data_IF_670699969773
#
_entry.id   IF_670699969773
#
_cell.length_a   1.000
_cell.length_b   1.000
_cell.length_c   1.000
_cell.angle_alpha   90.00
_cell.angle_beta   90.00
_cell.angle_gamma   90.00
#
_symmetry.space_group_name_H-M   'P 1'
#
loop_
_entity.id
_entity.type
_entity.pdbx_description
1 polymer ?
#
# COMPACT_ATOMS: atom_id res chain seq x y z
N UNK A 1 -34.68 1.46 15.93
CA UNK A 1 -33.45 0.42 14.95
C UNK A 1 -33.48 1.44 13.84
N UNK A 2 -32.19 1.86 14.46
CA UNK A 2 -31.31 3.04 13.28
C UNK A 2 -30.07 2.00 12.48
N UNK A 3 -30.62 2.04 11.05
CA UNK A 3 -29.65 1.29 10.15
C UNK A 3 -28.80 2.44 10.10
N UNK A 4 -27.44 2.68 10.42
CA UNK A 4 -26.42 3.45 9.82
C UNK A 4 -25.84 2.92 8.45
N UNK A 5 -26.40 3.07 8.03
CA UNK A 5 -25.60 3.04 6.51
C UNK A 5 -24.10 3.90 6.41
N UNK A 6 -23.63 3.54 6.77
CA UNK A 6 -21.82 4.22 6.61
C UNK A 6 -21.48 4.06 5.13
N UNK A 7 -22.47 5.05 4.59
CA UNK A 7 -22.04 4.81 2.70
C UNK A 7 -20.38 4.67 2.68
N UNK A 8 -19.57 3.73 2.12
CA UNK A 8 -18.04 3.32 1.74
C UNK A 8 -18.06 4.23 0.89
N UNK A 9 -16.98 5.81 1.26
CA UNK A 9 -16.77 6.76 0.48
C UNK A 9 -15.44 5.59 -0.62
N UNK A 10 -15.95 5.43 -1.98
CA UNK A 10 -14.79 5.00 -3.10
C UNK A 10 -13.64 5.77 -2.45
N UNK A 11 -12.56 5.16 -2.19
CA UNK A 11 -10.90 6.29 -2.45
C UNK A 11 -11.09 6.22 -3.84
N UNK A 12 -9.84 7.14 -4.80
CA UNK A 12 -9.85 7.71 -5.89
C UNK A 12 -8.19 7.07 -5.79
N UNK A 13 -8.22 6.55 -7.27
CA UNK A 13 -7.06 6.02 -7.11
C UNK A 13 -6.15 7.08 -7.49
N UNK A 14 -4.69 7.33 -7.21
CA UNK A 14 -4.04 8.49 -7.22
C UNK A 14 -2.90 7.94 -7.91
N UNK A 15 -2.66 8.82 -9.25
CA UNK A 15 -0.81 8.69 -9.35
C UNK A 15 -0.03 9.55 -8.60
N UNK A 16 1.18 8.74 -8.17
CA UNK A 16 2.26 9.51 -7.88
C UNK A 16 3.60 9.36 -8.50
N UNK A 17 4.57 10.22 -7.89
CA UNK A 17 5.79 10.33 -8.28
C UNK A 17 6.74 10.36 -7.51
N UNK A 18 7.61 9.76 -7.33
CA UNK A 18 8.68 9.31 -6.96
C UNK A 18 10.27 9.08 -7.30
N UNK A 19 11.13 9.53 -6.11
CA UNK A 19 12.57 9.21 -6.77
C UNK A 19 12.52 8.38 -6.07
N UNK A 20 13.70 7.62 -7.09
CA UNK A 20 14.18 6.10 -6.32
C UNK A 20 15.40 5.71 -7.08
N UNK A 21 16.35 5.42 -5.87
CA UNK A 21 17.95 5.22 -6.85
C UNK A 21 17.65 3.89 -7.54
N UNK A 22 18.18 4.00 -8.38
CA UNK A 22 18.51 3.12 -9.50
C UNK A 22 18.63 1.50 -9.53
N UNK A 23 19.14 1.30 -8.35
CA UNK A 23 19.21 -0.02 -8.12
C UNK A 23 17.78 -0.58 -7.48
N UNK A 24 17.54 -0.18 -6.94
CA UNK A 24 15.83 -0.30 -6.60
C UNK A 24 14.97 -0.70 -7.98
N UNK A 25 14.74 0.49 -8.93
CA UNK A 25 14.27 0.27 -10.25
C UNK A 25 14.87 -0.47 -11.28
N UNK A 26 16.39 -0.89 -11.05
CA UNK A 26 16.45 -2.18 -11.67
C UNK A 26 16.12 -3.44 -11.71
N UNK A 27 15.64 -3.33 -10.10
CA UNK A 27 15.37 -4.97 -9.67
C UNK A 27 14.31 -5.09 -9.44
N UNK A 28 13.15 -3.84 -9.82
CA UNK A 28 11.94 -4.13 -10.16
C UNK A 28 11.76 -4.49 -11.23
N UNK A 29 12.30 -4.24 -12.24
CA UNK A 29 12.47 -4.35 -13.65
C UNK A 29 12.93 -5.96 -13.61
N UNK A 30 13.74 -6.38 -13.11
CA UNK A 30 14.35 -7.78 -13.00
C UNK A 30 13.18 -8.48 -12.34
N UNK A 31 12.63 -8.58 -11.52
CA UNK A 31 11.13 -8.75 -10.92
C UNK A 31 9.94 -9.02 -11.89
N UNK A 32 9.51 -7.89 -12.93
CA UNK A 32 8.74 -8.18 -13.93
C UNK A 32 9.18 -8.85 -15.02
N UNK A 33 10.81 -8.77 -15.06
CA UNK A 33 11.06 -9.67 -16.67
C UNK A 33 11.16 -11.17 -16.26
N UNK A 34 11.42 -11.67 -15.07
CA UNK A 34 10.69 -12.75 -14.26
C UNK A 34 9.30 -13.06 -14.55
N UNK A 35 8.26 -12.63 -14.76
CA UNK A 35 7.02 -12.66 -14.51
C UNK A 35 6.45 -12.65 -13.34
N UNK A 36 7.05 -12.35 -12.07
CA UNK A 36 6.35 -12.64 -10.57
C UNK A 36 5.61 -11.18 -10.53
N UNK A 37 5.68 -9.96 -11.34
CA UNK A 37 4.80 -8.67 -11.11
C UNK A 37 4.60 -8.27 -12.38
N UNK A 38 3.29 -8.38 -12.66
CA UNK A 38 2.67 -7.63 -13.76
C UNK A 38 3.04 -5.88 -14.62
N UNK A 39 3.58 -5.27 -13.51
CA UNK A 39 3.76 -3.94 -14.04
C UNK A 39 4.99 -3.41 -12.00
N UNK A 40 5.21 -2.07 -12.85
CA UNK A 40 6.24 -1.53 -11.75
C UNK A 40 5.45 -0.69 -10.59
N UNK A 41 4.05 -0.16 -11.12
CA UNK A 41 2.93 -0.04 -9.64
C UNK A 41 2.00 -0.90 -9.33
N UNK A 42 2.09 -2.47 -9.55
CA UNK A 42 1.58 -3.31 -9.15
C UNK A 42 2.31 -3.71 -8.03
N UNK A 43 3.64 -3.90 -8.53
CA UNK A 43 5.08 -4.27 -7.68
C UNK A 43 5.17 -3.48 -6.08
N UNK A 44 5.12 -2.33 -6.26
CA UNK A 44 5.30 -1.37 -5.38
C UNK A 44 3.98 -1.35 -4.81
N UNK A 45 2.79 -1.56 -5.13
CA UNK A 45 1.63 -1.77 -4.10
C UNK A 45 1.26 -2.67 -3.58
N UNK A 46 1.56 -3.85 -3.85
CA UNK A 46 1.95 -5.60 -3.62
C UNK A 46 3.02 -5.16 -2.15
N UNK A 47 4.25 -4.65 -2.49
CA UNK A 47 4.96 -4.50 -1.70
C UNK A 47 4.68 -3.21 -0.52
N UNK A 48 3.96 -2.37 -0.70
CA UNK A 48 3.25 -1.74 0.11
C UNK A 48 2.62 -1.87 1.18
N UNK A 49 1.40 -2.87 0.59
CA UNK A 49 0.09 -3.43 1.10
C UNK A 49 0.72 -4.72 2.06
N UNK A 50 1.94 -5.62 1.75
CA UNK A 50 2.54 -6.22 2.77
C UNK A 50 3.19 -5.53 3.90
N UNK A 51 4.08 -4.59 3.41
CA UNK A 51 4.80 -3.86 4.37
C UNK A 51 3.55 -3.51 5.66
N UNK A 52 2.49 -2.94 5.30
CA UNK A 52 1.46 -2.07 6.05
C UNK A 52 1.02 -3.47 6.81
N UNK A 53 0.83 -4.45 6.29
CA UNK A 53 -0.06 -5.63 6.79
C UNK A 53 0.79 -6.29 7.49
N UNK A 54 2.18 -6.19 7.54
CA UNK A 54 3.14 -6.92 8.78
C UNK A 54 2.94 -6.14 9.89
N UNK A 55 3.07 -4.54 9.35
CA UNK A 55 3.67 -3.94 10.06
C UNK A 55 2.34 -3.20 11.03
N UNK A 56 1.09 -3.52 10.62
CA UNK A 56 -0.37 -3.18 11.25
C UNK A 56 -0.44 -3.13 12.53
N UNK A 57 0.40 -4.77 13.19
CA UNK A 57 0.15 -5.06 14.23
C UNK A 57 1.08 -3.79 15.07
N UNK A 58 2.45 -3.24 14.46
CA UNK A 58 3.41 -2.64 15.68
C UNK A 58 2.37 -1.22 15.35
N UNK A 59 1.44 -0.86 14.30
CA UNK A 59 1.19 0.61 14.07
C UNK A 59 -0.15 0.44 15.31
N UNK A 60 -0.72 -0.27 15.26
CA UNK A 60 -2.06 -0.46 16.82
C UNK A 60 -1.60 -0.38 17.61
N UNK A 61 0.26 -0.90 18.50
CA UNK A 61 1.35 -0.59 19.51
C UNK A 61 0.99 0.58 20.11
N UNK A 62 1.76 1.48 18.69
CA UNK A 62 2.15 2.82 18.43
C UNK A 62 0.93 3.63 18.74
N UNK A 63 -0.25 3.41 18.75
CA UNK A 63 -1.72 4.28 18.92
C UNK A 63 -1.96 4.69 17.79
N UNK A 64 -1.78 4.81 16.61
CA UNK A 64 -2.09 5.17 15.35
C UNK A 64 -3.50 4.96 15.34
N UNK A 65 -4.04 3.45 15.57
CA UNK A 65 -5.69 3.81 15.74
C UNK A 65 -6.40 3.98 16.90
N UNK A 66 -5.70 4.63 17.51
CA UNK A 66 -6.63 5.21 19.30
C UNK A 66 -7.27 5.73 18.82
N UNK A 67 -8.73 5.64 19.72
CA UNK A 67 -9.39 6.87 19.32
C UNK A 67 -9.38 8.08 19.03
N UNK A 68 -9.87 9.17 17.48
CA UNK A 68 -9.68 10.42 17.67
C UNK A 68 -11.15 10.33 18.53
N UNK A 69 -11.19 11.38 19.69
CA UNK A 69 -12.38 11.73 20.57
C UNK A 69 -13.17 12.79 19.47
#
# INVERSE_FOLDING_TARGET
MTSTDKKKIKKKMVNITINLPEIYDQNIKKLIGMKICASRSEAIRTALRDFLHNEYNNLKLLGFFGEGS
#
